data_IF_801976437744
#
_entry.id   IF_801976437744
#
_cell.length_a   1.000
_cell.length_b   1.000
_cell.length_c   1.000
_cell.angle_alpha   90.00
_cell.angle_beta   90.00
_cell.angle_gamma   90.00
#
_symmetry.space_group_name_H-M   'P 1'
#
loop_
_entity.id
_entity.type
_entity.pdbx_description
1 polymer ?
#
# COMPACT_ATOMS: atom_id res chain seq x y z
N UNK A 1 -3.75 9.39 -4.58
CA UNK A 1 -4.96 9.02 -5.36
C UNK A 1 -6.00 8.93 -4.83
N UNK A 2 -6.37 7.77 -4.74
CA UNK A 2 -7.90 7.08 -3.78
C UNK A 2 -8.56 8.06 -2.60
N UNK A 3 -7.37 8.35 -1.73
CA UNK A 3 -7.55 8.79 -0.40
C UNK A 3 -7.78 10.49 -0.79
N UNK A 4 -7.17 11.31 -1.85
CA UNK A 4 -7.12 12.51 -2.19
C UNK A 4 -8.70 12.78 -3.35
N UNK A 5 -9.10 11.43 -3.55
CA UNK A 5 -10.27 11.79 -4.27
C UNK A 5 -11.64 11.71 -3.67
N UNK A 6 -11.40 10.98 -2.25
CA UNK A 6 -12.24 11.28 -1.09
C UNK A 6 -12.47 12.39 -0.85
N UNK A 7 -11.29 13.33 -0.28
CA UNK A 7 -10.88 14.51 0.25
C UNK A 7 -11.97 15.62 -0.80
N UNK A 8 -11.96 15.27 -2.46
CA UNK A 8 -12.25 16.01 -3.06
C UNK A 8 -13.60 16.05 -3.05
N UNK A 9 -14.11 14.96 -2.66
CA UNK A 9 -15.66 14.53 -3.00
C UNK A 9 -16.67 14.97 -1.67
N UNK A 10 -15.63 14.97 -0.65
CA UNK A 10 -15.80 15.72 0.91
C UNK A 10 -17.09 14.15 1.61
N UNK A 11 -17.97 14.62 2.26
CA UNK A 11 -19.44 13.38 2.51
C UNK A 11 -19.28 12.27 1.66
N UNK A 12 -19.76 12.99 0.03
CA UNK A 12 -19.82 11.88 -1.07
C UNK A 12 -18.97 11.00 -1.22
N UNK A 13 -17.21 11.18 -0.28
CA UNK A 13 -16.56 10.61 -1.25
C UNK A 13 -16.52 9.46 0.14
N UNK A 14 -17.23 9.13 1.02
CA UNK A 14 -17.10 7.98 1.97
C UNK A 14 -18.78 7.33 1.74
N UNK A 15 -19.87 8.07 1.36
CA UNK A 15 -20.71 7.48 0.58
C UNK A 15 -21.07 6.31 -0.01
N UNK A 16 -22.07 5.75 -0.03
CA UNK A 16 -22.29 4.62 -1.38
C UNK A 16 -22.51 4.79 -2.75
N UNK A 17 -22.45 6.28 -2.55
CA UNK A 17 -23.36 6.77 -4.13
C UNK A 17 -21.90 6.74 -5.23
N UNK A 18 -20.60 6.41 -4.70
CA UNK A 18 -19.23 6.88 -5.37
C UNK A 18 -18.70 5.58 -4.79
N UNK A 19 -17.87 4.79 -5.70
CA UNK A 19 -16.88 3.35 -5.59
C UNK A 19 -15.64 3.81 -4.26
N UNK A 20 -15.62 5.12 -4.06
CA UNK A 20 -14.42 5.57 -3.57
C UNK A 20 -14.57 4.81 -2.32
N UNK A 21 -14.80 4.47 -1.34
CA UNK A 21 -14.90 4.28 -0.06
C UNK A 21 -14.74 2.56 -0.33
N UNK A 22 -15.19 2.01 -1.28
CA UNK A 22 -15.17 0.63 -1.56
C UNK A 22 -13.30 0.00 -1.98
N UNK A 23 -13.16 1.38 -3.13
CA UNK A 23 -11.99 1.10 -3.12
C UNK A 23 -10.77 1.32 -2.08
N UNK A 24 -10.65 2.49 -0.86
CA UNK A 24 -9.78 2.47 -0.39
C UNK A 24 -9.87 1.46 0.66
N UNK A 25 -11.12 1.10 0.99
CA UNK A 25 -10.99 -0.32 1.62
C UNK A 25 -10.04 -1.92 0.98
N UNK A 26 -10.58 -1.84 -0.31
CA UNK A 26 -9.92 -2.90 -1.46
C UNK A 26 -7.98 -2.53 -1.10
N UNK A 27 -7.69 -1.22 -1.55
CA UNK A 27 -6.48 -0.77 -1.35
C UNK A 27 -6.00 -1.62 0.22
N UNK A 28 -6.49 -0.97 1.22
CA UNK A 28 -5.53 -1.44 2.76
C UNK A 28 -5.17 -2.57 2.82
N UNK A 29 -6.40 -3.55 2.03
CA UNK A 29 -6.63 -5.26 1.69
C UNK A 29 -4.96 -5.81 0.87
N UNK A 30 -4.90 -5.24 0.16
CA UNK A 30 -3.71 -5.29 -0.87
C UNK A 30 -2.38 -4.80 -0.37
N UNK A 31 -1.88 -4.57 0.51
CA UNK A 31 -1.21 -3.72 1.24
C UNK A 31 -0.52 -5.29 2.53
N UNK A 32 -1.94 -5.88 2.45
CA UNK A 32 -1.24 -7.53 3.17
C UNK A 32 -1.14 -8.41 2.70
N UNK A 33 -1.89 -8.31 0.92
CA UNK A 33 -2.15 -9.50 -0.08
C UNK A 33 -0.79 -10.15 0.06
N UNK A 34 -0.44 -11.34 -0.50
CA UNK A 34 1.48 -11.71 -0.82
C UNK A 34 2.54 -11.03 -0.17
N UNK A 35 1.95 -10.64 1.47
CA UNK A 35 2.77 -10.20 2.46
C UNK A 35 3.13 -8.44 2.69
N UNK A 36 2.77 -8.81 4.01
CA UNK A 36 2.83 -6.80 4.18
C UNK A 36 3.88 -6.26 3.21
N UNK A 37 3.49 -4.96 3.43
CA UNK A 37 4.77 -4.26 3.25
C UNK A 37 6.29 -3.93 3.69
N UNK A 38 6.15 -4.21 4.69
CA UNK A 38 7.35 -4.65 5.64
C UNK A 38 8.26 -5.47 4.86
N UNK A 39 7.41 -6.80 4.67
CA UNK A 39 8.36 -7.91 3.79
C UNK A 39 8.75 -7.90 3.00
N UNK A 40 7.93 -6.98 2.14
CA UNK A 40 8.56 -6.64 0.81
C UNK A 40 9.74 -5.41 0.44
N UNK A 41 10.09 -4.72 1.33
CA UNK A 41 10.33 -3.62 1.74
C UNK A 41 11.92 -4.36 2.23
N UNK A 42 11.86 -5.76 2.99
CA UNK A 42 12.89 -6.02 3.89
C UNK A 42 13.66 -7.04 2.90
N UNK A 43 12.92 -7.73 2.08
CA UNK A 43 13.28 -8.50 0.45
C UNK A 43 14.36 -7.85 -0.55
N UNK A 44 13.72 -6.27 -0.72
CA UNK A 44 14.35 -5.19 -1.46
C UNK A 44 15.49 -5.46 -0.58
N UNK A 45 15.41 -4.58 0.37
CA UNK A 45 16.55 -4.40 0.98
C UNK A 45 17.58 -5.29 1.16
N UNK A 46 17.31 -6.84 1.74
CA UNK A 46 18.26 -7.80 1.66
C UNK A 46 18.60 -7.44 -0.13
N UNK A 47 18.11 -8.20 -1.22
CA UNK A 47 18.34 -8.03 -2.40
C UNK A 47 20.01 -6.97 -2.68
N UNK A 48 19.23 -5.57 -2.08
CA UNK A 48 20.41 -4.29 -2.49
C UNK A 48 21.34 -4.64 -2.16
N UNK A 49 21.46 -4.50 -0.51
CA UNK A 49 22.50 -4.96 0.18
C UNK A 49 23.52 -5.88 0.03
N UNK A 50 23.42 -6.79 -0.04
CA UNK A 50 24.06 -7.99 -1.07
C UNK A 50 25.05 -7.44 -1.82
N UNK A 51 24.50 -6.68 -2.73
CA UNK A 51 25.51 -6.26 -3.72
C UNK A 51 26.74 -5.32 -3.32
N UNK A 52 26.35 -4.70 -2.09
CA UNK A 52 27.62 -3.84 -1.57
C UNK A 52 28.13 -4.42 -0.36
N UNK A 53 27.48 -5.49 0.47
CA UNK A 53 28.57 -6.14 1.70
C UNK A 53 28.15 -7.42 1.58
N UNK A 54 29.43 -7.86 1.97
CA UNK A 54 29.43 -9.43 2.17
C UNK A 54 29.31 -10.13 3.65
N UNK A 55 28.60 -9.47 4.21
CA UNK A 55 27.89 -9.72 5.44
C UNK A 55 26.34 -10.79 5.02
N UNK A 56 26.77 -11.74 5.87
CA UNK A 56 25.49 -12.69 6.14
C UNK A 56 24.08 -12.07 6.52
N UNK A 57 23.20 -11.05 6.07
CA UNK A 57 21.84 -10.75 6.53
C UNK A 57 20.72 -11.57 6.61
#
# INVERSE_FOLDING_TARGET
VVDEAIQLHGAEGISQDTPLAAYWMHLRTLRLADGPDAVHRRQVARAELRKHTQEKI
#
